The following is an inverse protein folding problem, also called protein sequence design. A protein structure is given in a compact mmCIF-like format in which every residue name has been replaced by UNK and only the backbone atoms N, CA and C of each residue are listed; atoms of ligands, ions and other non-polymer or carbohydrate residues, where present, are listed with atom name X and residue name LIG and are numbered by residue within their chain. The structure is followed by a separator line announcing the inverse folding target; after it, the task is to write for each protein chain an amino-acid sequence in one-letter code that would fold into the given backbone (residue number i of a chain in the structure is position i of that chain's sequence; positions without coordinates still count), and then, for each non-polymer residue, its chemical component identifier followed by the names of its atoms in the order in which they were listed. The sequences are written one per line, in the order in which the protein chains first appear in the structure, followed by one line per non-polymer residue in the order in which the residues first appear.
data_IF_750519550814
#
_entry.id   IF_750519550814
#
_cell.length_a   1.000
_cell.length_b   1.000
_cell.length_c   1.000
_cell.angle_alpha   90.00
_cell.angle_beta   90.00
_cell.angle_gamma   90.00
#
_symmetry.space_group_name_H-M   'P 1'
#
loop_
_entity.id
_entity.type
_entity.pdbx_description
1 polymer ?
#
# COMPACT_ATOMS: atom_id res chain seq x y z
N UNK A 1 18.91 -13.18 -4.89
CA UNK A 1 18.85 -12.90 -3.28
C UNK A 1 17.83 -11.64 -3.18
N UNK A 2 17.95 -11.29 -1.72
CA UNK A 2 16.95 -9.89 -1.98
C UNK A 2 17.29 -8.44 -2.88
N UNK A 3 18.71 -8.48 -2.67
CA UNK A 3 19.53 -7.32 -3.38
C UNK A 3 19.43 -7.45 -4.88
N UNK A 4 19.68 -8.51 -5.54
CA UNK A 4 19.70 -8.70 -7.33
C UNK A 4 18.07 -8.15 -7.59
N UNK A 5 17.33 -8.98 -6.71
CA UNK A 5 16.03 -8.13 -6.35
C UNK A 5 15.72 -6.98 -6.88
N UNK A 6 16.03 -6.44 -5.84
CA UNK A 6 16.05 -4.98 -5.75
C UNK A 6 16.80 -3.93 -7.35
N UNK A 7 17.65 -4.56 -7.47
CA UNK A 7 18.36 -4.12 -9.03
C UNK A 7 17.40 -4.71 -10.32
N UNK A 8 16.45 -5.49 -10.27
CA UNK A 8 15.36 -6.01 -10.60
C UNK A 8 14.82 -5.40 -11.30
N UNK A 9 14.08 -5.11 -9.88
CA UNK A 9 13.05 -3.77 -10.17
C UNK A 9 13.37 -2.72 -10.46
N UNK A 10 14.31 -1.99 -10.51
CA UNK A 10 14.59 -1.14 -10.65
C UNK A 10 14.87 -1.01 -12.73
N UNK A 11 15.45 -2.14 -12.96
CA UNK A 11 15.95 -2.08 -14.15
C UNK A 11 14.68 -2.28 -15.06
N UNK A 12 13.52 -3.00 -14.51
CA UNK A 12 12.13 -3.15 -15.13
C UNK A 12 11.60 -1.92 -15.17
N UNK A 13 12.03 -0.47 -14.57
CA UNK A 13 11.71 0.64 -14.74
C UNK A 13 12.65 1.80 -15.61
N UNK A 14 13.51 1.14 -16.47
CA UNK A 14 14.20 1.69 -16.98
C UNK A 14 15.74 2.61 -16.61
N UNK A 15 15.66 2.29 -15.13
CA UNK A 15 17.09 2.82 -14.57
C UNK A 15 18.18 2.22 -14.26
N UNK A 16 19.05 2.72 -15.04
CA UNK A 16 20.38 2.04 -14.73
C UNK A 16 20.54 2.44 -13.69
N UNK A 17 21.60 1.18 -12.77
CA UNK A 17 22.91 1.78 -11.49
C UNK A 17 23.54 2.97 -12.05
N UNK A 18 23.66 4.03 -11.46
CA UNK A 18 24.48 5.27 -11.41
C UNK A 18 25.68 5.28 -10.45
N UNK A 19 26.43 4.92 -10.73
CA UNK A 19 28.12 5.23 -9.54
C UNK A 19 27.71 4.27 -9.02
N UNK A 20 28.40 4.76 -8.03
CA UNK A 20 29.06 3.70 -6.57
C UNK A 20 28.01 3.31 -5.87
N UNK A 21 26.83 3.14 -6.06
CA UNK A 21 25.73 3.00 -5.35
C UNK A 21 25.66 2.09 -4.54
N UNK A 22 25.81 1.95 -3.12
CA UNK A 22 26.05 0.46 -2.14
C UNK A 22 24.90 0.56 -1.92
N UNK A 23 24.15 -0.59 -1.69
CA UNK A 23 23.23 -1.41 -1.48
C UNK A 23 23.70 -2.49 -0.56
N UNK A 24 23.75 -2.15 1.03
CA UNK A 24 24.04 -3.18 1.69
C UNK A 24 22.84 -4.16 2.52
N UNK A 25 22.45 -4.87 2.63
CA UNK A 25 21.27 -5.94 3.55
C UNK A 25 22.34 -6.19 4.40
N UNK A 26 21.89 -6.02 5.66
CA UNK A 26 22.20 -6.85 6.81
C UNK A 26 20.62 -7.94 7.61
N UNK A 27 22.24 -8.67 8.45
CA UNK A 27 20.79 -10.30 8.62
C UNK A 27 20.98 -10.84 7.73
N UNK A 28 20.54 -11.97 8.36
CA UNK A 28 20.30 -13.04 6.99
C UNK A 28 18.75 -12.95 6.49
N UNK A 29 18.45 -14.18 5.09
CA UNK A 29 17.04 -13.62 4.59
C UNK A 29 16.14 -14.77 5.32
N UNK A 30 16.23 -15.02 6.81
CA UNK A 30 15.13 -15.84 7.93
C UNK A 30 14.42 -15.16 7.90
N UNK A 31 13.08 -15.82 7.29
CA UNK A 31 11.71 -15.43 7.61
C UNK A 31 11.25 -15.31 9.30
N UNK A 32 10.76 -13.55 9.06
CA UNK A 32 10.46 -13.21 10.80
C UNK A 32 8.98 -14.06 10.63
N UNK A 33 8.51 -14.96 9.82
CA UNK A 33 6.90 -14.62 9.73
C UNK A 33 6.53 -16.48 9.48
N UNK A 34 5.82 -17.11 10.25
CA UNK A 34 5.54 -18.58 9.88
C UNK A 34 4.07 -18.48 8.46
N UNK A 35 5.48 -18.41 7.31
CA UNK A 35 4.29 -18.53 6.16
C UNK A 35 5.65 -19.11 5.09
N UNK A 36 5.15 -19.77 4.03
CA UNK A 36 5.88 -20.42 3.03
C UNK A 36 6.14 -19.52 2.00
N UNK A 37 5.47 -18.56 2.05
CA UNK A 37 6.07 -17.25 0.75
C UNK A 37 6.83 -16.05 0.92
N UNK A 38 7.81 -15.94 0.26
CA UNK A 38 9.18 -15.59 0.26
C UNK A 38 8.50 -14.11 1.07
N UNK A 39 7.76 -13.37 1.47
CA UNK A 39 7.12 -12.05 1.90
C UNK A 39 8.63 -10.99 2.21
N UNK A 40 9.39 -12.11 3.05
CA UNK A 40 10.74 -11.37 3.46
C UNK A 40 11.30 -10.92 2.43
N UNK A 41 11.84 -11.53 0.97
CA UNK A 41 12.31 -11.09 -0.05
C UNK A 41 11.70 -9.95 -0.63
N UNK A 42 10.55 -10.15 -1.06
CA UNK A 42 9.55 -9.17 -1.52
C UNK A 42 10.11 -7.72 -0.95
N UNK A 43 9.98 -7.77 0.41
CA UNK A 43 9.35 -6.60 0.96
C UNK A 43 11.37 -5.91 1.20
N UNK A 44 11.73 -6.61 1.65
CA UNK A 44 13.41 -6.27 1.55
C UNK A 44 14.37 -5.88 0.24
N UNK A 45 13.58 -6.32 -0.88
CA UNK A 45 13.65 -5.83 -2.14
C UNK A 45 13.13 -4.33 -2.49
N UNK A 46 11.83 -4.62 -1.74
CA UNK A 46 10.97 -3.36 -2.72
C UNK A 46 11.72 -2.10 -1.73
N UNK A 47 12.11 -2.35 -0.52
CA UNK A 47 12.61 -1.34 0.21
C UNK A 47 13.71 -0.70 -0.14
N UNK A 48 15.07 -2.16 -0.29
CA UNK A 48 16.37 -1.60 -1.47
C UNK A 48 16.28 -0.86 -2.80
N UNK A 49 15.07 -1.36 -3.71
CA UNK A 49 15.30 -0.59 -4.79
C UNK A 49 14.66 0.92 -4.46
N UNK A 50 13.91 1.40 -3.36
CA UNK A 50 13.68 2.87 -2.69
C UNK A 50 14.94 3.35 -2.43
N UNK A 51 15.68 2.50 -1.15
CA UNK A 51 16.90 2.94 -0.60
C UNK A 51 17.64 3.80 -2.09
N UNK A 52 17.85 3.08 -3.36
CA UNK A 52 18.82 3.32 -4.40
C UNK A 52 18.03 4.17 -5.08
N UNK A 53 16.41 4.89 -4.90
CA UNK A 53 16.01 5.32 -5.88
C UNK A 53 16.18 7.19 -4.89
N UNK A 54 16.32 6.78 -3.67
CA UNK A 54 16.52 7.63 -2.76
C UNK A 54 18.35 8.57 -2.99
N UNK A 55 18.98 7.34 -3.21
CA UNK A 55 20.30 8.19 -3.29
C UNK A 55 20.38 8.18 -4.81
N UNK A 56 19.22 7.92 -5.67
CA UNK A 56 19.34 8.48 -7.18
C UNK A 56 18.99 10.06 -7.30
N UNK A 57 17.88 10.21 -6.54
CA UNK A 57 17.11 11.62 -6.41
C UNK A 57 18.87 12.49 -5.17
N UNK A 58 19.31 11.98 -4.44
CA UNK A 58 20.49 12.89 -3.88
C UNK A 58 21.05 13.15 -4.54
N UNK A 59 21.88 12.21 -5.83
CA UNK A 59 22.82 12.46 -6.41
C UNK A 59 22.14 13.37 -7.50
N UNK A 60 21.05 13.40 -7.88
CA UNK A 60 20.73 14.64 -8.95
C UNK A 60 20.87 16.03 -8.00
N UNK A 61 20.08 15.93 -6.57
CA UNK A 61 19.69 17.09 -6.01
C UNK A 61 21.47 17.44 -5.34
N UNK A 62 22.56 16.65 -4.69
CA UNK A 62 23.48 16.86 -4.36
C UNK A 62 25.07 17.23 -5.07
N UNK A 63 25.02 16.13 -6.38
CA UNK A 63 26.08 15.79 -6.84
C UNK A 63 26.93 14.86 -6.73
N UNK A 64 25.92 13.87 -5.88
CA UNK A 64 26.38 12.94 -5.41
C UNK A 64 25.97 11.69 -4.67
N UNK A 65 26.17 10.30 -5.15
CA UNK A 65 25.10 9.51 -4.22
C UNK A 65 25.55 9.72 -3.02
N UNK A 66 24.68 7.97 -2.59
CA UNK A 66 24.91 8.02 -0.71
C UNK A 66 24.92 6.77 -0.48
N UNK A 67 25.48 5.47 0.35
CA UNK A 67 25.16 4.43 0.92
C UNK A 67 23.65 4.16 1.42
N UNK A 68 23.64 3.02 0.92
CA UNK A 68 22.18 2.60 1.42
C UNK A 68 21.81 1.24 2.17
N UNK A 69 21.82 1.03 3.64
CA UNK A 69 21.56 0.06 4.33
C UNK A 69 19.68 -0.53 4.40
N UNK A 70 19.96 -1.85 4.63
CA UNK A 70 18.44 -1.90 4.86
C UNK A 70 18.87 -3.44 6.02
N UNK A 71 18.33 -3.39 7.06
CA UNK A 71 18.09 -4.44 8.12
C UNK A 71 16.76 -5.27 7.42
N UNK A 72 16.84 -6.56 7.25
CA UNK A 72 15.94 -7.11 6.68
C UNK A 72 14.74 -7.82 7.52
N UNK A 73 15.59 -7.81 9.29
CA UNK A 73 14.38 -8.60 9.73
C UNK A 73 13.39 -6.94 10.13
N UNK A 74 14.01 -5.92 9.75
CA UNK A 74 13.06 -4.39 10.06
C UNK A 74 12.46 -4.31 8.96
N UNK A 75 12.80 -5.04 7.54
CA UNK A 75 12.15 -5.14 6.44
C UNK A 75 11.13 -5.54 6.31
N UNK A 76 11.38 -6.78 6.75
CA UNK A 76 10.20 -7.86 7.02
C UNK A 76 8.74 -7.52 8.33
N UNK A 77 9.28 -7.04 9.58
CA UNK A 77 8.51 -6.56 10.22
C UNK A 77 7.58 -5.74 9.85
N UNK A 78 8.24 -4.67 9.48
CA UNK A 78 7.73 -3.70 8.51
C UNK A 78 6.33 -3.51 7.46
N UNK A 79 6.04 -5.29 7.26
CA UNK A 79 4.93 -5.49 5.96
C UNK A 79 3.82 -5.77 7.70
N UNK A 80 4.28 -5.58 8.33
CA UNK A 80 2.66 -5.60 9.36
C UNK A 80 2.88 -4.82 10.79
N UNK A 81 3.39 -3.38 10.27
CA UNK A 81 4.16 -2.31 11.11
C UNK A 81 2.32 -1.50 11.94
N UNK A 82 1.44 -1.93 11.71
CA UNK A 82 0.37 -1.25 12.22
C UNK A 82 0.08 -2.41 13.12
N UNK A 83 0.49 -3.38 13.45
CA UNK A 83 -0.05 -4.51 14.14
C UNK A 83 0.79 -4.09 15.83
N UNK A 84 1.95 -3.66 15.58
CA UNK A 84 3.05 -3.12 16.77
C UNK A 84 2.77 -2.19 17.24
N UNK A 85 2.01 -1.12 16.50
CA UNK A 85 1.31 0.11 17.46
C UNK A 85 0.98 0.19 18.71
N UNK A 86 1.96 0.52 19.88
CA UNK A 86 1.02 0.51 21.44
C UNK A 86 0.53 1.96 21.51
N UNK A 87 -0.68 2.39 21.89
CA UNK A 87 -1.36 3.49 22.11
C UNK A 87 -1.44 3.79 24.08
N UNK A 88 -0.53 4.54 24.30
CA UNK A 88 -0.47 4.65 25.55
C UNK A 88 -0.56 3.10 26.90
N UNK A 89 0.52 2.38 25.91
CA UNK A 89 0.71 0.92 26.25
C UNK A 89 -0.14 0.53 26.30
N UNK A 90 -1.16 0.09 25.58
CA UNK A 90 -2.70 -0.37 24.98
C UNK A 90 -2.37 -1.01 23.52
N UNK A 91 -2.67 -2.25 22.56
CA UNK A 91 -3.00 -2.98 21.85
C UNK A 91 -4.34 -1.82 21.13
N UNK A 92 -4.40 -0.91 19.89
CA UNK A 92 -5.71 -0.81 19.36
C UNK A 92 -6.38 -2.08 18.95
N UNK A 93 -7.76 -2.36 18.58
CA UNK A 93 -8.47 -3.10 17.88
C UNK A 93 -8.82 -3.15 16.74
N UNK A 94 -8.46 -3.91 15.52
CA UNK A 94 -7.99 -3.79 14.18
C UNK A 94 -8.97 -4.68 13.67
N UNK A 95 -9.68 -5.81 13.94
CA UNK A 95 -10.59 -7.01 13.41
C UNK A 95 -12.12 -6.77 13.60
N UNK A 96 -12.85 -6.47 12.84
CA UNK A 96 -14.49 -6.72 13.11
C UNK A 96 -14.42 -8.44 12.75
N UNK A 97 -15.34 -8.29 14.01
CA UNK A 97 -15.70 -10.48 14.18
C UNK A 97 -16.16 -10.86 13.38
N UNK A 98 -17.11 -10.20 12.37
CA UNK A 98 -17.48 -10.89 11.37
C UNK A 98 -16.54 -11.06 10.20
N UNK A 99 -15.55 -10.64 10.10
CA UNK A 99 -14.54 -10.72 8.91
C UNK A 99 -13.52 -11.91 9.34
N UNK A 100 -13.71 -13.23 8.29
CA UNK A 100 -13.21 -14.03 7.89
C UNK A 100 -13.77 -14.81 6.56
N UNK A 101 -13.42 -16.44 7.14
CA UNK A 101 -13.82 -17.43 6.17
C UNK A 101 -15.01 -18.05 6.32
N UNK A 102 -15.76 -18.56 5.18
CA UNK A 102 -17.15 -18.85 5.40
C UNK A 102 -17.16 -20.07 4.30
N UNK A 103 -18.12 -21.04 4.85
CA UNK A 103 -18.15 -22.61 4.34
C UNK A 103 -18.94 -22.24 2.93
N UNK A 104 -19.46 -22.05 1.56
CA UNK A 104 -20.69 -22.10 0.83
C UNK A 104 -21.13 -23.85 0.78
N UNK A 105 -22.81 -23.73 0.47
CA UNK A 105 -23.49 -24.70 -0.14
C UNK A 105 -22.80 -25.59 -1.26
N UNK A 106 -21.64 -25.38 -2.07
CA UNK A 106 -20.66 -25.55 -2.71
C UNK A 106 -19.72 -26.99 -2.27
N UNK A 107 -19.61 -26.40 -1.07
CA UNK A 107 -18.22 -26.74 -0.51
C UNK A 107 -16.75 -25.81 -0.73
N UNK A 108 -16.93 -24.53 -1.40
CA UNK A 108 -16.24 -24.03 -1.40
C UNK A 108 -16.34 -22.79 0.11
N UNK A 109 -14.91 -22.39 -0.27
CA UNK A 109 -15.02 -21.09 1.08
C UNK A 109 -14.70 -19.53 0.43
N UNK A 110 -15.64 -19.05 1.09
CA UNK A 110 -15.56 -17.72 1.00
C UNK A 110 -15.21 -16.57 1.83
N UNK A 111 -14.70 -15.65 1.29
CA UNK A 111 -13.73 -14.49 2.65
C UNK A 111 -14.36 -13.28 2.34
N UNK A 112 -14.86 -12.76 3.70
CA UNK A 112 -16.00 -11.41 3.99
C UNK A 112 -15.17 -10.78 4.52
N UNK A 113 -15.04 -9.34 4.32
CA UNK A 113 -14.42 -7.95 4.51
C UNK A 113 -15.05 -7.19 5.29
N UNK A 114 -15.46 -7.08 6.48
CA UNK A 114 -16.03 -6.31 6.99
C UNK A 114 -15.85 -5.42 7.97
N UNK A 115 -14.97 -4.96 8.24
CA UNK A 115 -14.22 -4.14 8.77
C UNK A 115 -14.96 -2.26 8.66
N UNK A 116 -15.80 -1.87 7.51
CA UNK A 116 -16.11 -1.27 7.27
C UNK A 116 -17.59 -0.95 7.51
N UNK A 117 -18.34 -0.16 8.25
CA UNK A 117 -19.85 -0.63 8.45
C UNK A 117 -20.69 -0.64 7.65
N UNK A 118 -20.46 0.09 6.69
CA UNK A 118 -21.23 -0.49 4.88
C UNK A 118 -20.82 -1.50 4.34
N UNK A 119 -19.96 -2.16 4.75
CA UNK A 119 -19.56 -3.50 3.75
C UNK A 119 -20.11 -4.45 4.82
N UNK A 120 -19.91 -4.58 6.48
CA UNK A 120 -20.59 -5.50 7.58
C UNK A 120 -22.15 -5.66 7.35
N UNK A 121 -22.53 -3.89 7.06
CA UNK A 121 -24.05 -4.25 7.13
C UNK A 121 -24.65 -4.88 5.42
N UNK A 122 -23.95 -4.30 4.61
CA UNK A 122 -23.84 -5.27 2.72
C UNK A 122 -23.75 -6.34 2.93
N UNK A 123 -23.13 -7.11 3.77
CA UNK A 123 -23.07 -8.55 3.73
C UNK A 123 -24.05 -9.27 4.49
N UNK A 124 -24.59 -8.90 5.55
CA UNK A 124 -25.65 -9.38 6.41
C UNK A 124 -26.77 -9.03 5.39
N UNK A 125 -27.26 -8.17 5.04
CA UNK A 125 -28.34 -8.48 4.18
C UNK A 125 -27.87 -9.12 2.97
N UNK A 126 -26.96 -8.94 2.11
CA UNK A 126 -26.87 -9.61 0.93
C UNK A 126 -27.16 -11.01 1.46
N UNK A 127 -26.33 -11.48 1.66
CA UNK A 127 -26.44 -13.13 3.03
C UNK A 127 -27.77 -13.82 3.24
N UNK A 128 -28.53 -12.47 3.96
CA UNK A 128 -29.97 -12.93 4.62
C UNK A 128 -29.64 -13.51 5.45
N UNK A 129 -28.62 -12.85 6.51
CA UNK A 129 -28.64 -13.55 7.78
C UNK A 129 -29.46 -12.37 8.82
N UNK A 130 -29.91 -12.77 9.68
CA UNK A 130 -31.12 -12.23 10.34
C UNK A 130 -30.50 -11.86 11.70
N UNK A 131 -29.10 -12.12 11.99
CA UNK A 131 -28.41 -11.16 12.92
C UNK A 131 -26.98 -11.35 13.06
N UNK A 132 -26.47 -10.23 13.25
CA UNK A 132 -24.58 -9.49 13.24
C UNK A 132 -23.97 -10.50 13.97
N UNK A 133 -24.29 -11.96 14.19
CA UNK A 133 -23.46 -12.61 14.57
C UNK A 133 -22.40 -13.47 13.58
N UNK A 134 -21.65 -14.07 14.01
CA UNK A 134 -20.68 -14.72 13.04
C UNK A 134 -21.84 -16.58 12.69
N UNK A 135 -21.67 -16.55 13.18
CA UNK A 135 -22.98 -18.23 13.44
C UNK A 135 -23.98 -17.89 12.33
N UNK A 136 -24.90 -16.65 12.61
CA UNK A 136 -25.90 -16.46 11.57
C UNK A 136 -25.61 -16.07 10.43
N UNK A 137 -24.75 -15.51 10.26
CA UNK A 137 -23.77 -15.12 9.16
C UNK A 137 -22.99 -16.38 8.19
N UNK A 138 -22.36 -17.25 8.92
CA UNK A 138 -22.06 -18.47 8.50
C UNK A 138 -23.40 -19.72 8.37
N UNK A 139 -24.36 -19.76 8.85
CA UNK A 139 -25.65 -20.48 8.02
C UNK A 139 -26.06 -19.28 6.94
N UNK A 140 -26.17 -18.31 7.20
CA UNK A 140 -26.79 -17.70 5.83
C UNK A 140 -25.85 -18.01 4.57
N UNK A 141 -24.39 -17.72 4.11
CA UNK A 141 -23.60 -18.25 3.71
C UNK A 141 -23.38 -19.47 3.45
N UNK A 142 -23.54 -20.53 4.20
CA UNK A 142 -23.71 -21.75 3.48
C UNK A 142 -25.58 -22.23 3.19
N UNK A 143 -26.31 -21.25 2.37
CA UNK A 143 -27.35 -21.16 1.80
C UNK A 143 -27.10 -21.18 0.06
N UNK A 144 -25.83 -20.52 0.00
CA UNK A 144 -25.54 -20.48 -1.51
C UNK A 144 -24.20 -20.67 -2.11
N UNK A 145 -24.44 -20.66 -3.18
CA UNK A 145 -22.91 -21.24 -4.23
C UNK A 145 -22.16 -20.60 -4.13
N UNK A 146 -21.23 -20.89 -3.97
CA UNK A 146 -19.60 -20.19 -3.81
C UNK A 146 -19.71 -18.72 -4.95
N UNK A 147 -19.92 -18.66 -6.07
CA UNK A 147 -19.58 -17.84 -7.43
C UNK A 147 -20.79 -17.01 -7.53
N UNK A 148 -22.06 -17.53 -6.40
CA UNK A 148 -23.39 -16.51 -6.76
C UNK A 148 -22.84 -15.69 -5.95
N UNK A 149 -22.67 -15.96 -4.09
CA UNK A 149 -22.67 -15.41 -3.36
C UNK A 149 -21.55 -13.83 -4.06
N UNK A 150 -20.63 -14.87 -4.66
CA UNK A 150 -19.63 -14.29 -4.76
C UNK A 150 -19.64 -12.43 -5.83
N UNK A 151 -20.54 -12.66 -6.75
CA UNK A 151 -20.80 -12.15 -7.47
C UNK A 151 -22.27 -11.05 -6.97
N UNK A 152 -22.65 -11.67 -6.21
CA UNK A 152 -24.04 -10.84 -5.00
C UNK A 152 -22.98 -9.80 -4.28
N UNK A 153 -22.28 -10.19 -3.82
CA UNK A 153 -21.44 -9.34 -3.24
C UNK A 153 -20.68 -7.97 -3.30
N UNK A 154 -20.45 -8.43 -4.46
CA UNK A 154 -19.40 -7.43 -5.49
C UNK A 154 -20.60 -6.45 -6.30
N UNK A 155 -21.83 -7.16 -6.91
CA UNK A 155 -23.26 -6.22 -7.32
C UNK A 155 -23.26 -5.32 -6.11
N UNK A 156 -23.42 -5.97 -4.81
CA UNK A 156 -24.37 -5.25 -3.76
C UNK A 156 -22.93 -3.51 -3.14
N UNK A 157 -22.00 -3.74 -3.61
CA UNK A 157 -20.57 -2.74 -3.83
C UNK A 157 -19.56 -3.37 -2.43
N UNK A 158 -20.18 -4.61 -1.55
CA UNK A 158 -19.62 -4.41 -0.47
C UNK A 158 -18.15 -5.62 -1.09
N UNK A 159 -17.50 -5.97 -0.36
CA UNK A 159 -16.10 -6.82 -0.36
C UNK A 159 -15.93 -7.97 -0.26
N UNK A 160 -16.01 -9.30 -0.99
CA UNK A 160 -15.51 -10.65 -0.59
C UNK A 160 -15.21 -11.44 -1.98
N UNK A 161 -14.69 -12.14 -1.30
CA UNK A 161 -13.76 -12.93 -2.09
C UNK A 161 -14.02 -14.28 -2.15
N UNK A 162 -13.78 -15.37 -3.51
CA UNK A 162 -13.52 -17.24 -2.76
C UNK A 162 -12.33 -17.38 -2.94
N UNK A 163 -12.00 -18.13 -2.22
CA UNK A 163 -10.93 -18.83 -2.37
C UNK A 163 -10.81 -19.53 -3.43
N UNK A 164 -9.26 -19.25 -3.82
CA UNK A 164 -8.93 -19.98 -4.88
C UNK A 164 -7.68 -20.66 -4.95
N UNK A 165 -7.68 -21.64 -5.74
CA UNK A 165 -6.20 -22.04 -6.01
C UNK A 165 -5.33 -21.41 -6.80
N UNK A 166 -3.88 -21.57 -6.74
CA UNK A 166 -2.84 -20.57 -7.99
C UNK A 166 -3.81 -21.09 -9.61
N UNK A 167 -4.21 -22.58 -9.73
CA UNK A 167 -4.56 -22.98 -11.22
C UNK A 167 -5.52 -22.23 -11.44
N UNK A 168 -6.66 -22.24 -10.50
CA UNK A 168 -7.60 -21.64 -10.54
C UNK A 168 -7.83 -20.25 -10.83
N UNK A 169 -6.58 -19.47 -10.36
CA UNK A 169 -6.42 -17.90 -10.62
C UNK A 169 -5.88 -17.74 -11.75
N UNK A 170 -4.97 -18.14 -12.30
CA UNK A 170 -4.73 -18.17 -13.84
C UNK A 170 -5.05 -18.21 -14.80
N UNK A 171 -6.63 -19.72 -14.73
CA UNK A 171 -7.20 -19.86 -15.76
C UNK A 171 -8.47 -18.84 -15.74
N UNK A 172 -8.91 -17.59 -14.76
CA UNK A 172 -9.41 -16.96 -14.35
C UNK A 172 -9.38 -16.07 -15.23
N UNK A 173 -10.78 -15.22 -15.98
CA UNK A 173 -10.17 -14.13 -17.05
C UNK A 173 -9.44 -12.97 -16.44
N UNK A 174 -9.64 -12.97 -15.25
CA UNK A 174 -9.00 -11.87 -14.86
C UNK A 174 -8.02 -11.94 -14.20
N UNK A 175 -7.62 -13.26 -13.99
CA UNK A 175 -5.59 -13.80 -13.51
C UNK A 175 -4.81 -13.45 -14.70
N UNK A 176 -5.98 -14.35 -16.31
CA UNK A 176 -5.22 -14.08 -17.44
C UNK A 176 -5.07 -12.52 -18.15
N UNK A 177 -6.16 -11.82 -17.57
CA UNK A 177 -5.58 -10.02 -17.91
C UNK A 177 -4.22 -9.47 -17.71
N UNK A 178 -4.58 -9.88 -16.34
CA UNK A 178 -3.20 -9.09 -15.38
C UNK A 178 -1.81 -9.76 -15.15
N UNK A 179 -2.07 -10.83 -15.35
CA UNK A 179 -0.66 -11.46 -15.47
C UNK A 179 -0.12 -10.88 -16.64
N UNK A 180 0.15 -10.01 -18.10
CA UNK A 180 0.41 -9.45 -19.00
C UNK A 180 1.07 -8.05 -18.07
N UNK A 181 0.61 -7.27 -17.26
CA UNK A 181 0.78 -6.10 -16.43
C UNK A 181 1.79 -6.32 -15.65
N UNK A 182 3.26 -4.80 -15.87
CA UNK A 182 4.17 -5.22 -15.10
C UNK A 182 4.00 -5.11 -13.75
N UNK A 183 4.55 -4.97 -12.57
CA UNK A 183 4.65 -4.82 -11.29
C UNK A 183 4.54 -3.65 -10.56
N UNK A 184 4.98 -2.50 -11.44
CA UNK A 184 4.59 -1.36 -11.85
C UNK A 184 4.90 -0.74 -12.66
N UNK A 185 4.11 0.33 -12.71
CA UNK A 185 4.09 0.86 -14.40
C UNK A 185 3.93 2.28 -14.19
N UNK A 186 4.93 2.85 -15.35
CA UNK A 186 5.13 4.32 -14.79
C UNK A 186 4.90 5.05 -16.64
N UNK A 187 3.98 5.55 -16.68
CA UNK A 187 3.66 5.78 -18.24
C UNK A 187 3.67 7.66 -18.22
N UNK A 188 4.02 8.58 -19.27
CA UNK A 188 4.12 9.64 -19.54
C UNK A 188 2.17 10.37 -20.06
N UNK A 189 1.91 11.27 -18.99
CA UNK A 189 0.31 11.37 -19.00
C UNK A 189 0.35 12.95 -20.21
N UNK A 190 1.46 13.77 -20.07
CA UNK A 190 1.46 14.98 -20.35
C UNK A 190 2.98 15.64 -21.09
N UNK A 191 2.91 16.50 -21.58
CA UNK A 191 4.33 17.37 -21.78
C UNK A 191 4.20 18.17 -20.87
N UNK A 192 5.36 18.50 -20.26
CA UNK A 192 6.05 19.62 -19.42
C UNK A 192 8.05 19.98 -19.68
N UNK A 193 8.03 20.79 -19.59
CA UNK A 193 9.85 21.50 -19.69
C UNK A 193 10.49 20.32 -18.02
N UNK A 194 11.59 19.97 -18.49
CA UNK A 194 12.25 19.25 -16.91
C UNK A 194 12.43 20.59 -15.59
N UNK A 195 11.65 19.68 -14.90
CA UNK A 195 11.91 20.55 -13.85
C UNK A 195 13.16 20.16 -12.85
N UNK A 196 13.87 20.85 -12.25
CA UNK A 196 14.82 19.85 -11.51
C UNK A 196 14.20 20.06 -9.80
N UNK A 197 14.37 19.00 -9.44
CA UNK A 197 14.05 18.58 -7.83
C UNK A 197 14.55 19.81 -6.79
N UNK A 198 13.38 19.63 -5.95
CA UNK A 198 13.12 21.00 -5.23
C UNK A 198 14.46 21.11 -4.06
N UNK A 199 14.79 21.98 -3.68
CA UNK A 199 16.11 22.57 -2.45
C UNK A 199 15.95 21.98 -1.19
N UNK A 200 16.23 21.01 -0.72
CA UNK A 200 16.37 21.26 0.38
C UNK A 200 17.30 19.69 1.25
N UNK A 201 17.17 19.41 2.36
CA UNK A 201 18.38 18.90 3.12
C UNK A 201 18.00 17.43 3.04
N UNK A 202 17.04 16.83 2.47
CA UNK A 202 17.01 15.57 2.40
C UNK A 202 16.56 15.11 1.06
N UNK A 203 16.32 13.95 0.49
CA UNK A 203 16.16 13.42 -0.84
C UNK A 203 14.87 13.77 -1.58
N UNK A 204 14.00 14.03 -0.89
CA UNK A 204 12.77 14.42 -1.07
C UNK A 204 12.32 16.06 -0.26
N UNK A 205 13.12 16.49 0.11
CA UNK A 205 13.21 17.92 0.41
C UNK A 205 12.61 18.90 -0.46
N UNK A 206 11.29 19.59 0.12
CA UNK A 206 10.64 20.68 -0.70
C UNK A 206 9.44 20.06 -1.61
N UNK A 207 9.73 18.62 -1.68
CA UNK A 207 8.46 17.98 -2.66
C UNK A 207 6.69 18.05 -1.92
N UNK A 208 6.71 18.73 -2.17
CA UNK A 208 4.79 18.18 -2.11
C UNK A 208 4.01 17.35 -2.65
N UNK A 209 3.64 16.29 -1.24
CA UNK A 209 2.55 15.38 -1.91
C UNK A 209 1.27 15.69 -1.21
N UNK A 210 0.41 15.66 -2.18
CA UNK A 210 -1.29 15.06 -2.18
C UNK A 210 -2.05 14.09 -1.88
N UNK A 211 -2.31 13.39 -0.79
CA UNK A 211 -2.43 12.25 -0.30
C UNK A 211 -3.47 12.00 -0.43
N UNK A 212 -4.80 11.25 -1.10
CA UNK A 212 -5.95 11.14 -1.23
C UNK A 212 -6.28 9.51 -0.95
N UNK A 213 -5.05 8.99 -0.20
CA UNK A 213 -5.13 7.56 -0.01
C UNK A 213 -5.99 7.01 1.31
N UNK A 214 -6.17 5.60 1.22
CA UNK A 214 -7.05 5.40 2.51
C UNK A 214 -6.71 4.05 2.76
N UNK A 215 -6.84 3.45 3.85
CA UNK A 215 -6.73 2.25 4.69
C UNK A 215 -5.06 1.70 4.70
N UNK A 216 -4.47 1.47 4.17
CA UNK A 216 -2.74 0.81 4.25
C UNK A 216 -1.79 1.00 2.99
N UNK A 217 -2.47 0.23 1.65
CA UNK A 217 -1.05 0.81 0.70
C UNK A 217 -0.92 2.38 0.84
N UNK A 218 -1.50 3.38 0.06
CA UNK A 218 -1.62 4.57 -0.06
C UNK A 218 -0.86 4.86 0.86
N UNK A 219 -1.00 5.23 2.05
CA UNK A 219 -1.07 5.80 3.39
C UNK A 219 0.66 5.30 3.76
N UNK A 220 0.77 4.06 3.48
CA UNK A 220 2.28 3.40 3.41
C UNK A 220 3.15 4.00 2.86
N UNK A 221 2.53 4.33 0.94
CA UNK A 221 3.08 5.34 0.24
C UNK A 221 3.80 6.80 0.88
N UNK A 222 2.67 7.78 1.29
CA UNK A 222 2.74 8.83 1.95
C UNK A 222 3.60 8.76 3.36
N UNK A 223 3.74 7.94 3.81
CA UNK A 223 4.34 8.07 5.25
C UNK A 223 6.39 7.68 4.81
N UNK A 224 6.49 6.59 3.37
CA UNK A 224 7.69 6.32 2.82
C UNK A 224 8.50 8.07 2.55
N UNK A 225 7.03 8.68 1.87
CA UNK A 225 7.79 9.89 1.42
C UNK A 225 8.13 11.01 2.18
N UNK A 226 7.08 10.91 3.56
CA UNK A 226 7.47 12.15 4.44
C UNK A 226 8.74 11.22 5.49
N UNK A 227 9.10 10.76 5.19
CA UNK A 227 10.10 10.25 6.36
C UNK A 227 11.34 10.43 5.41
N UNK A 228 11.30 10.75 4.78
CA UNK A 228 12.36 11.32 3.20
C UNK A 228 12.21 12.76 2.76
N UNK A 229 11.58 13.63 3.59
CA UNK A 229 11.54 14.74 3.67
C UNK A 229 10.41 15.63 2.47
N UNK A 230 9.69 14.61 2.16
CA UNK A 230 8.67 15.25 1.17
C UNK A 230 7.22 16.10 2.12
N UNK A 231 7.09 17.26 2.01
CA UNK A 231 5.54 17.80 2.67
C UNK A 231 4.17 16.92 2.03
N UNK A 232 3.84 15.86 3.13
CA UNK A 232 2.71 15.16 2.96
C UNK A 232 1.80 15.87 3.19
N UNK A 233 0.60 16.38 2.75
CA UNK A 233 -0.93 16.72 3.16
C UNK A 233 -1.85 15.60 2.60
N UNK A 234 -2.26 14.39 3.36
CA UNK A 234 -3.22 13.67 3.89
C UNK A 234 -4.49 14.13 3.57
N UNK A 235 -5.36 13.91 2.42
CA UNK A 235 -6.81 14.34 2.21
C UNK A 235 -7.62 13.73 2.70
N UNK A 236 -8.45 13.43 3.55
CA UNK A 236 -9.46 12.61 4.01
C UNK A 236 -11.41 13.41 4.19
N UNK A 237 -12.22 12.66 3.56
CA UNK A 237 -13.58 13.09 4.04
C UNK A 237 -14.26 13.09 5.56
N UNK A 238 -14.97 13.73 5.69
CA UNK A 238 -15.58 13.82 7.49
C UNK A 238 -16.50 12.96 7.18
N UNK A 239 -16.93 12.01 5.95
CA UNK A 239 -18.18 11.22 6.10
C UNK A 239 -18.28 10.11 5.62
N UNK A 240 -16.52 10.10 5.32
CA UNK A 240 -15.69 8.34 5.06
C UNK A 240 -15.50 7.90 6.13
N UNK A 241 -15.39 6.72 6.59
CA UNK A 241 -14.87 5.64 7.61
C UNK A 241 -13.56 5.74 7.57
N UNK A 242 -12.49 5.81 8.51
CA UNK A 242 -11.39 5.38 8.40
C UNK A 242 -10.86 4.58 10.07
N UNK A 243 -9.92 4.11 10.30
CA UNK A 243 -9.17 3.07 10.94
C UNK A 243 -8.23 3.70 11.67
N UNK A 244 -8.56 4.41 12.74
CA UNK A 244 -7.36 5.40 13.39
C UNK A 244 -6.05 4.90 14.32
N UNK A 245 -6.13 3.18 14.69
CA UNK A 245 -5.02 2.23 14.43
C UNK A 245 -4.29 2.42 13.20
N UNK A 246 -4.80 2.49 12.15
CA UNK A 246 -3.80 2.35 10.64
C UNK A 246 -3.22 3.88 10.47
N UNK A 247 -4.08 4.30 10.90
CA UNK A 247 -3.24 6.32 11.08
C UNK A 247 -2.27 6.82 11.91
N UNK A 248 -2.63 5.72 13.64
CA UNK A 248 -1.69 5.56 14.30
C UNK A 248 -0.21 4.96 13.81
N UNK A 249 -0.38 4.37 12.76
CA UNK A 249 1.33 3.50 11.59
C UNK A 249 1.42 5.10 10.65
N UNK A 250 0.70 4.40 9.82
CA UNK A 250 0.90 5.60 8.53
C UNK A 250 0.73 6.69 8.78
N UNK A 251 0.48 7.95 9.30
CA UNK A 251 0.56 8.79 9.70
C UNK A 251 2.01 9.85 10.04
N UNK A 252 2.36 9.20 10.67
CA UNK A 252 3.63 9.96 11.35
C UNK A 252 4.32 10.58 9.76
N UNK A 253 4.73 11.42 10.29
CA UNK A 253 5.68 12.91 8.91
C UNK A 253 4.27 13.43 8.18
N UNK A 254 3.18 13.11 8.39
CA UNK A 254 2.12 13.66 7.62
C UNK A 254 1.07 14.63 8.42
N UNK A 255 0.67 15.63 6.95
CA UNK A 255 -0.61 16.88 8.07
C UNK A 255 -1.92 15.92 7.62
N UNK A 256 -2.89 16.09 8.39
CA UNK A 256 -3.98 15.76 7.97
C UNK A 256 -5.13 16.84 7.81
N UNK A 257 -5.81 16.76 6.67
CA UNK A 257 -6.59 17.67 6.71
C UNK A 257 -8.42 17.24 6.21
N UNK A 258 -9.69 18.33 5.97
CA UNK A 258 -10.70 16.89 5.81
C UNK A 258 -11.17 18.24 4.21
N UNK A 259 -11.08 17.62 3.02
CA UNK A 259 -11.88 18.38 2.39
C UNK A 259 -13.03 17.03 1.78
N UNK A 260 -14.63 18.12 1.73
CA UNK A 260 -15.63 17.40 0.86
C UNK A 260 -15.47 17.12 -0.54
N UNK A 261 -15.30 16.51 -0.97
CA UNK A 261 -15.55 16.61 -2.55
C UNK A 261 -17.10 16.08 -3.23
N UNK A 262 -18.15 16.45 -2.02
CA UNK A 262 -19.52 16.49 -2.11
C UNK A 262 -19.65 18.14 -2.49
N UNK A 263 -19.08 18.82 -2.17
CA UNK A 263 -19.64 20.43 -2.17
C UNK A 263 -18.53 21.04 -2.94
N UNK A 264 -19.12 21.75 -4.11
CA UNK A 264 -18.31 22.61 -4.81
C UNK A 264 -17.00 23.45 -3.98
N UNK A 265 -16.85 24.06 -3.16
CA UNK A 265 -16.11 24.44 -2.22
C UNK A 265 -15.01 23.63 -1.89
N UNK A 266 -14.97 22.43 -1.89
CA UNK A 266 -13.99 20.81 -1.19
C UNK A 266 -13.55 20.70 -2.61
N UNK A 267 -13.89 21.06 -3.96
CA UNK A 267 -13.73 20.54 -5.17
C UNK A 267 -12.47 21.60 -5.32
N UNK A 268 -13.07 23.08 -5.17
CA UNK A 268 -12.05 24.51 -5.34
C UNK A 268 -11.00 24.19 -4.79
N UNK A 269 -11.11 23.93 -3.63
CA UNK A 269 -10.03 23.81 -2.68
C UNK A 269 -9.27 23.01 -2.94
N UNK A 270 -9.18 21.87 -3.37
CA UNK A 270 -8.60 20.31 -4.05
C UNK A 270 -7.72 20.57 -5.02
N UNK A 271 -8.50 21.84 -5.87
CA UNK A 271 -7.96 22.38 -7.42
C UNK A 271 -6.86 23.23 -7.31
N UNK A 272 -6.68 23.98 -6.10
CA UNK A 272 -6.18 24.98 -5.48
C UNK A 272 -4.94 24.30 -4.76
N UNK A 273 -4.90 23.22 -4.27
CA UNK A 273 -3.86 22.45 -3.88
C UNK A 273 -3.14 21.72 -4.74
N UNK A 274 -3.62 21.13 -5.78
CA UNK A 274 -3.25 20.38 -7.47
C UNK A 274 -2.17 21.66 -7.85
N UNK A 275 -2.71 23.09 -7.97
CA UNK A 275 -1.98 23.83 -8.71
C UNK A 275 0.00 24.03 -7.97
N UNK A 276 -0.16 23.73 -6.82
CA UNK A 276 1.32 23.66 -6.15
C UNK A 276 2.01 22.46 -5.98
N UNK A 277 1.42 21.34 -6.20
CA UNK A 277 1.51 20.01 -5.58
C UNK A 277 2.77 19.18 -7.13
N UNK A 278 3.92 18.63 -6.41
CA UNK A 278 4.42 17.91 -7.29
C UNK A 278 4.10 16.67 -7.31
N UNK A 279 3.00 15.75 -6.52
CA UNK A 279 2.79 14.59 -6.67
C UNK A 279 1.20 14.35 -6.02
N UNK A 280 0.33 13.88 -6.89
CA UNK A 280 -1.31 13.29 -6.56
C UNK A 280 -1.58 12.15 -6.56
N UNK A 281 -1.31 11.54 -5.30
CA UNK A 281 -1.55 10.13 -4.90
C UNK A 281 -3.06 9.73 -4.40
N UNK A 282 -3.40 8.49 -5.14
CA UNK A 282 -4.89 8.13 -5.05
C UNK A 282 -5.32 6.49 -4.86
N UNK A 283 -5.86 6.54 -3.79
CA UNK A 283 -6.11 4.67 -3.64
C UNK A 283 -7.45 4.14 -4.20
N UNK A 284 -8.41 5.20 -4.81
CA UNK A 284 -9.85 4.92 -5.18
C UNK A 284 -9.64 4.16 -6.53
N UNK A 285 -11.19 3.55 -6.34
CA UNK A 285 -11.57 2.27 -7.36
C UNK A 285 -11.31 3.47 -8.91
N UNK A 286 -10.45 2.79 -9.97
CA UNK A 286 -10.32 3.41 -11.46
C UNK A 286 -11.56 3.84 -12.05
N UNK A 287 -11.41 5.66 -12.40
CA UNK A 287 -12.65 6.72 -12.37
C UNK A 287 -13.50 6.96 -11.43
N UNK A 288 -12.84 6.77 -10.17
CA UNK A 288 -13.91 7.32 -9.10
C UNK A 288 -13.78 8.96 -9.06
N UNK A 289 -12.19 9.33 -8.51
CA UNK A 289 -12.20 11.03 -8.82
C UNK A 289 -12.14 11.37 -10.57
N UNK A 290 -11.79 10.78 -11.16
CA UNK A 290 -11.72 11.47 -12.45
C UNK A 290 -13.37 11.64 -12.56
N UNK A 291 -14.56 11.09 -12.43
CA UNK A 291 -15.98 11.53 -12.20
C UNK A 291 -16.28 12.78 -11.37
N UNK A 292 -15.80 12.99 -10.67
CA UNK A 292 -14.97 14.69 -9.95
C UNK A 292 -14.58 15.43 -10.34
N UNK A 293 -14.03 15.19 -12.07
CA UNK A 293 -13.11 16.20 -12.43
C UNK A 293 -11.46 15.89 -12.10
N UNK A 294 -10.95 14.77 -11.48
CA UNK A 294 -9.74 14.10 -11.38
C UNK A 294 -9.30 13.38 -11.74
N UNK A 295 -9.15 13.27 -13.13
CA UNK A 295 -8.68 12.06 -13.92
C UNK A 295 -6.79 12.43 -14.38
N UNK A 296 -6.26 11.57 -14.19
CA UNK A 296 -5.16 11.90 -14.03
C UNK A 296 -4.85 13.11 -15.41
N UNK A 297 -5.16 12.99 -16.39
CA UNK A 297 -5.39 13.68 -17.70
C UNK A 297 -5.08 15.24 -17.06
N UNK A 298 -6.53 15.11 -16.41
CA UNK A 298 -6.38 16.47 -15.87
C UNK A 298 -5.95 17.41 -15.14
N UNK A 299 -5.19 16.30 -13.69
CA UNK A 299 -4.45 16.71 -12.60
C UNK A 299 -3.42 17.41 -14.09
N UNK A 300 -2.79 17.09 -14.97
CA UNK A 300 -1.82 17.15 -15.47
C UNK A 300 -1.94 18.24 -16.38
N UNK A 301 -3.03 18.58 -16.80
CA UNK A 301 -2.92 19.87 -17.57
C UNK A 301 -3.45 20.99 -16.13
N UNK A 302 -4.09 21.15 -15.55
CA UNK A 302 -4.29 22.12 -14.16
C UNK A 302 -2.33 22.04 -13.34
N UNK A 303 -1.22 21.05 -13.83
CA UNK A 303 -0.45 21.37 -13.00
C UNK A 303 0.63 20.07 -14.08
N UNK A 304 1.31 20.90 -15.05
CA UNK A 304 2.28 20.54 -16.21
C UNK A 304 3.39 20.29 -15.13
N UNK A 305 3.77 19.08 -15.24
CA UNK A 305 5.14 18.09 -14.59
C UNK A 305 4.75 17.59 -13.53
N UNK A 306 3.23 17.08 -12.76
CA UNK A 306 2.86 16.60 -11.63
C UNK A 306 3.24 15.05 -11.92
N UNK A 307 3.26 14.36 -10.80
CA UNK A 307 3.64 12.91 -11.27
C UNK A 307 2.10 12.32 -10.42
N UNK A 308 1.02 11.59 -11.32
CA UNK A 308 0.12 11.06 -10.68
C UNK A 308 0.29 9.42 -10.06
N UNK A 309 0.05 9.24 -8.93
CA UNK A 309 -0.14 7.78 -8.37
C UNK A 309 -1.57 7.51 -7.91
N UNK A 310 -1.89 6.36 -8.53
CA UNK A 310 -3.17 5.09 -8.69
C UNK A 310 -2.71 3.92 -8.42
N UNK A 311 -3.34 3.82 -7.17
CA UNK A 311 -3.28 2.69 -6.14
C UNK A 311 -4.52 1.79 -6.46
N UNK A 312 -4.88 0.42 -6.79
CA UNK A 312 -5.89 -0.17 -6.68
C UNK A 312 -5.81 -1.83 -6.25
N UNK A 313 -7.05 -2.56 -5.98
CA UNK A 313 -6.71 -3.57 -5.94
C UNK A 313 -6.31 -4.65 -7.02
N UNK A 314 -7.26 -4.47 -7.92
CA UNK A 314 -7.33 -5.23 -9.11
C UNK A 314 -6.79 -5.42 -10.09
N UNK A 315 -5.75 -4.05 -10.23
CA UNK A 315 -5.63 -3.63 -11.57
C UNK A 315 -6.41 -2.84 -12.35
N UNK A 316 -5.19 -1.77 -13.20
CA UNK A 316 -6.57 -0.84 -13.91
C UNK A 316 -6.83 -1.29 -15.19
N UNK A 317 -6.95 -2.91 -15.36
CA UNK A 317 -7.42 -3.26 -16.64
C UNK A 317 -8.06 -4.63 -16.23
N UNK A 318 -9.10 -5.66 -17.10
CA UNK A 318 -9.93 -6.52 -17.21
C UNK A 318 -10.82 -6.37 -16.25
N UNK A 319 -11.56 -7.36 -16.12
CA UNK A 319 -12.71 -7.85 -15.87
C UNK A 319 -13.73 -7.13 -14.27
N UNK A 320 -12.23 -7.49 -13.53
CA UNK A 320 -12.38 -6.69 -12.22
C UNK A 320 -11.73 -5.21 -11.76
N UNK A 321 -11.40 -4.66 -13.06
CA UNK A 321 -10.34 -3.61 -12.74
C UNK A 321 -11.63 -2.92 -11.69
N UNK A 322 -12.97 -2.03 -11.81
CA UNK A 322 -13.84 -1.61 -10.96
C UNK A 322 -14.18 -2.42 -9.86
N UNK A 323 -13.82 -3.49 -9.30
CA UNK A 323 -14.03 -3.92 -8.14
C UNK A 323 -13.46 -3.77 -6.85
N UNK A 324 -14.35 -3.55 -5.82
CA UNK A 324 -13.86 -3.60 -4.56
C UNK A 324 -12.59 -4.57 -3.96
N UNK A 325 -11.33 -4.36 -3.36
CA UNK A 325 -10.47 -5.38 -2.42
C UNK A 325 -9.90 -4.42 -1.77
N UNK A 326 -9.46 -5.60 -1.21
CA UNK A 326 -8.29 -5.15 0.37
C UNK A 326 -7.38 -6.45 0.31
N UNK A 327 -6.52 -6.13 0.86
CA UNK A 327 -5.07 -7.25 1.22
C UNK A 327 -5.62 -8.63 1.11
N UNK A 328 -6.70 -8.85 2.17
CA UNK A 328 -6.77 -10.25 2.79
C UNK A 328 -7.67 -11.04 1.30
N UNK A 329 -8.68 -10.06 0.93
CA UNK A 329 -9.70 -10.76 -0.41
C UNK A 329 -8.57 -11.15 -1.45
N UNK A 330 -7.35 -9.98 -2.08
CA UNK A 330 -6.51 -10.43 -2.84
C UNK A 330 -5.47 -11.59 -2.74
N UNK A 331 -5.25 -11.54 -1.76
CA UNK A 331 -4.62 -13.06 -0.94
C UNK A 331 -5.48 -14.49 -1.29
N UNK A 332 -7.08 -14.26 -0.87
CA UNK A 332 -7.46 -15.40 -1.16
C UNK A 332 -7.71 -15.67 -2.53
N UNK A 333 -7.99 -14.80 -3.35
CA UNK A 333 -8.52 -14.78 -4.70
C UNK A 333 -7.33 -15.16 -5.60
N UNK A 334 -6.23 -14.74 -4.94
CA UNK A 334 -5.12 -14.93 -5.84
C UNK A 334 -4.53 -16.50 -5.36
N UNK A 335 -4.68 -17.55 -4.62
CA UNK A 335 -4.62 -18.77 -4.15
C UNK A 335 -3.02 -18.43 -3.06
N UNK A 336 -2.95 -17.49 -2.53
CA UNK A 336 -2.19 -17.12 -1.59
C UNK A 336 -2.24 -17.73 -0.14
N UNK A 337 -3.80 -17.35 0.20
CA UNK A 337 -4.40 -17.98 1.00
C UNK A 337 -4.53 -19.52 1.28
N UNK A 338 -4.84 -20.08 0.19
CA UNK A 338 -4.92 -21.44 -0.05
C UNK A 338 -3.61 -22.26 0.30
N UNK A 339 -2.62 -21.54 -0.52
CA UNK A 339 -1.26 -22.57 -0.45
C UNK A 339 -1.00 -22.15 1.02
N UNK A 340 -1.28 -20.95 1.73
CA UNK A 340 -0.49 -20.87 2.92
C UNK A 340 -1.44 -22.49 4.43
N UNK A 341 -2.57 -22.18 3.35
CA UNK A 341 -3.55 -23.47 4.32
C UNK A 341 -3.66 -24.63 3.53
N UNK A 342 -4.89 -24.60 3.33
CA UNK A 342 -5.67 -25.36 1.94
C UNK A 342 -6.94 -24.88 1.43
N UNK A 343 -7.19 -25.12 0.40
CA UNK A 343 -8.66 -24.77 0.10
C UNK A 343 -9.57 -24.61 0.85
N UNK A 344 -9.78 -25.92 1.78
CA UNK A 344 -10.88 -26.30 2.69
C UNK A 344 -10.88 -25.25 4.10
N UNK A 345 -9.92 -25.20 4.05
CA UNK A 345 -8.81 -24.50 6.01
C UNK A 345 -8.06 -23.46 5.62
N UNK A 346 -8.24 -22.23 4.67
CA UNK A 346 -7.27 -21.46 4.49
C UNK A 346 -7.29 -20.06 5.40
N UNK A 347 -6.06 -20.33 5.15
CA UNK A 347 -5.56 -19.20 6.18
C UNK A 347 -4.58 -17.71 5.18
N UNK A 348 -5.12 -16.42 5.75
CA UNK A 348 -4.74 -15.69 5.26
C UNK A 348 -2.64 -15.13 5.66
N UNK A 349 -2.20 -14.67 4.87
CA UNK A 349 -1.03 -14.39 5.48
C UNK A 349 -0.79 -14.01 7.05
N UNK A 350 0.22 -14.01 7.49
CA UNK A 350 0.29 -13.12 9.25
C UNK A 350 0.65 -11.85 8.58
N UNK A 351 0.55 -11.40 7.64
CA UNK A 351 1.19 -9.89 7.37
C UNK A 351 0.06 -9.45 6.41
N UNK A 352 -0.07 -8.28 6.12
CA UNK A 352 -0.72 -7.40 5.02
C UNK A 352 0.41 -7.03 3.70
N UNK A 353 1.20 -8.56 3.62
CA UNK A 353 2.17 -8.17 2.83
C UNK A 353 2.00 -7.43 1.30
N UNK A 354 0.94 -7.26 1.03
CA UNK A 354 0.18 -6.96 -0.53
C UNK A 354 0.27 -4.89 -0.38
N UNK A 355 -0.61 -5.14 0.47
CA UNK A 355 -0.44 -3.74 1.03
C UNK A 355 0.14 -2.77 1.11
N UNK A 356 1.39 -3.30 2.00
CA UNK A 356 2.93 -2.77 2.67
C UNK A 356 3.68 -2.44 1.30
N UNK A 357 3.93 -4.17 0.60
CA UNK A 357 4.72 -3.74 -0.46
C UNK A 357 4.10 -3.02 -2.21
N UNK A 358 2.61 -3.46 -2.40
CA UNK A 358 2.11 -2.36 -2.78
C UNK A 358 2.55 -0.54 -2.62
N UNK A 359 2.57 -0.25 -1.50
CA UNK A 359 2.74 0.67 -0.76
C UNK A 359 4.41 1.68 -1.13
N UNK A 360 5.16 0.19 -0.94
CA UNK A 360 6.50 0.68 -1.20
C UNK A 360 6.97 0.69 -2.85
N UNK A 361 6.17 0.19 -3.47
CA UNK A 361 6.30 0.19 -5.00
C UNK A 361 5.61 1.71 -5.59
N UNK A 362 4.23 2.14 -4.94
CA UNK A 362 3.99 3.66 -5.44
C UNK A 362 5.31 4.45 -4.74
N UNK A 363 5.60 4.33 -3.65
CA UNK A 363 6.71 5.00 -3.25
C UNK A 363 7.87 5.20 -4.34
N UNK A 364 8.30 4.16 -4.71
CA UNK A 364 9.50 3.96 -5.76
C UNK A 364 9.17 4.53 -6.99
N UNK A 365 8.05 4.27 -7.57
CA UNK A 365 7.14 4.97 -8.72
C UNK A 365 7.34 6.17 -8.79
N UNK A 366 6.65 7.10 -7.60
CA UNK A 366 6.85 8.30 -7.19
C UNK A 366 8.53 8.80 -7.13
N UNK A 367 9.46 8.18 -7.29
CA UNK A 367 11.08 8.77 -7.05
C UNK A 367 11.50 8.31 -8.03
N UNK A 368 11.11 7.47 -9.08
CA UNK A 368 11.71 7.11 -10.42
C UNK A 368 11.25 7.89 -11.06
N UNK A 369 9.34 8.33 -11.12
CA UNK A 369 9.03 9.53 -12.02
C UNK A 369 9.61 10.84 -11.77
N UNK A 370 10.00 11.30 -10.43
CA UNK A 370 10.54 12.67 -10.06
C UNK A 370 11.64 12.81 -10.70
N UNK A 371 12.58 11.79 -10.65
CA UNK A 371 14.01 11.99 -11.35
C UNK A 371 13.35 11.88 -13.16
N UNK A 372 12.83 11.06 -13.61
CA UNK A 372 12.19 11.35 -14.68
C UNK A 372 12.05 12.56 -15.44
N UNK A 373 11.38 13.20 -14.47
CA UNK A 373 10.72 14.91 -14.67
C UNK A 373 11.48 15.76 -14.39
N UNK A 374 12.98 15.38 -13.19
CA UNK A 374 14.01 16.77 -13.56
C UNK A 374 14.87 16.23 -14.58
N UNK A 375 14.86 15.11 -15.70
CA UNK A 375 16.12 15.02 -16.34
C UNK A 375 14.92 15.01 -18.05
N UNK A 376 13.77 14.56 -17.72
CA UNK A 376 12.84 14.54 -19.38
C UNK A 376 12.02 15.22 -19.64
N UNK A 377 11.26 16.29 -18.37
CA UNK A 377 10.24 17.13 -18.04
C UNK A 377 8.94 15.85 -17.68
N UNK A 378 7.87 16.42 -18.18
CA UNK A 378 6.19 15.19 -18.59
C UNK A 378 5.88 15.37 -17.80
N UNK A 379 4.60 15.32 -17.11
CA UNK A 379 3.82 14.80 -15.93
C UNK A 379 3.66 13.49 -16.41
N UNK A 380 3.50 12.65 -15.55
CA UNK A 380 3.41 10.83 -15.34
C UNK A 380 2.90 10.72 -14.23
N UNK A 381 2.24 8.93 -14.67
CA UNK A 381 1.08 8.73 -14.13
C UNK A 381 1.81 6.80 -13.44
N UNK A 382 1.76 6.81 -12.47
CA UNK A 382 2.08 5.75 -11.34
C UNK A 382 1.40 4.89 -11.56
N UNK A 383 1.38 4.14 -11.51
CA UNK A 383 0.22 2.40 -11.90
C UNK A 383 0.71 1.69 -10.83
N UNK A 384 0.36 0.73 -9.18
CA UNK A 384 0.26 0.25 -8.73
C UNK A 384 -0.73 -0.95 -8.33
N UNK A 385 -0.97 -2.26 -8.62
CA UNK A 385 -2.02 -2.80 -7.66
C UNK A 385 -1.39 -3.71 -7.15
N UNK A 386 -2.32 -4.14 -5.82
CA UNK A 386 -2.49 -5.54 -4.92
C UNK A 386 -2.34 -6.61 -5.90
N UNK A 387 -3.02 -6.65 -6.52
CA UNK A 387 -3.10 -7.85 -7.54
C UNK A 387 -1.30 -8.85 -8.03
N UNK A 388 -1.30 -7.53 -8.92
CA UNK A 388 0.79 -7.58 -8.82
C UNK A 388 1.64 -7.71 -8.22
N UNK A 389 1.41 -7.38 -6.64
CA UNK A 389 2.02 -7.82 -5.77
C UNK A 389 1.84 -9.33 -5.29
N UNK A 390 0.90 -9.51 -5.43
CA UNK A 390 0.50 -10.94 -5.29
C UNK A 390 1.10 -11.75 -6.30
N UNK A 391 1.14 -11.85 -7.37
CA UNK A 391 2.00 -12.48 -8.90
C UNK A 391 3.49 -12.62 -8.30
N UNK A 392 3.84 -11.53 -7.89
CA UNK A 392 5.48 -11.19 -7.59
C UNK A 392 6.03 -12.03 -6.59
N UNK A 393 4.87 -12.05 -5.16
CA UNK A 393 5.56 -13.05 -4.46
C UNK A 393 5.36 -14.20 -4.91
N UNK A 394 4.31 -14.84 -5.53
CA UNK A 394 4.41 -15.99 -6.23
C UNK A 394 5.01 -16.48 -6.95
N UNK A 395 5.79 -15.53 -7.67
CA UNK A 395 6.71 -15.74 -8.88
C UNK A 395 8.15 -16.39 -7.99
N UNK A 396 8.03 -15.78 -6.56
CA UNK A 396 9.20 -15.78 -6.31
C UNK A 396 9.31 -17.62 -5.03
N UNK A 397 8.50 -18.05 -5.57
CA UNK A 397 8.33 -19.52 -4.82
C UNK A 397 8.22 -19.52 -3.61
N UNK A 398 8.35 -21.05 -2.67
CA UNK A 398 7.72 -20.97 -1.44
C UNK A 398 9.01 -21.40 -0.49
N UNK A 399 9.01 -21.48 0.46
CA UNK A 399 9.97 -21.97 1.67
C UNK A 399 9.27 -23.20 2.10
N UNK A 400 10.72 -24.40 1.38
CA UNK A 400 10.02 -25.67 1.63
C UNK A 400 10.75 -25.87 3.62
N UNK A 401 10.09 -26.67 4.42
CA UNK A 401 9.87 -26.82 5.84
C UNK A 401 9.00 -25.32 6.41
N UNK A 402 8.13 -24.50 5.86
CA UNK A 402 7.89 -23.30 6.55
C UNK A 402 7.47 -23.48 7.93
N UNK A 403 6.42 -24.68 8.25
CA UNK A 403 6.05 -24.95 9.33
C UNK A 403 6.64 -24.99 10.36
N UNK A 404 7.96 -25.27 10.25
CA UNK A 404 9.34 -24.83 11.61
C UNK A 404 9.84 -23.23 11.29
N UNK A 405 9.22 -22.48 10.93
CA UNK A 405 9.78 -21.19 10.89
C UNK A 405 9.42 -20.36 12.48
N UNK A 406 10.00 -19.70 13.03
CA UNK A 406 9.60 -18.85 14.32
C UNK A 406 9.65 -17.39 14.02
N UNK A 407 8.52 -16.61 14.86
CA UNK A 407 8.69 -15.34 14.85
C UNK A 407 9.60 -14.60 15.52
N UNK A 408 9.84 -13.20 14.77
CA UNK A 408 10.82 -12.57 15.35
C UNK A 408 10.90 -12.65 16.94
N UNK A 409 11.65 -13.21 17.87
CA UNK A 409 11.90 -12.69 19.44
C UNK A 409 11.39 -11.24 19.64
N UNK A 410 10.49 -11.52 20.84
CA UNK A 410 10.27 -10.14 21.20
C UNK A 410 11.64 -9.06 22.00
N UNK A 411 12.16 -9.57 22.15
CA UNK A 411 13.20 -8.39 22.03
C UNK A 411 14.02 -7.75 21.38
N UNK A 412 14.58 -8.44 20.10
CA UNK A 412 14.58 -8.03 18.30
C UNK A 412 13.56 -7.05 18.13
N UNK A 413 12.70 -7.51 18.44
CA UNK A 413 11.23 -6.93 17.44
C UNK A 413 11.39 -5.50 18.53
N UNK A 414 11.59 -5.57 19.93
CA UNK A 414 11.53 -3.88 20.55
C UNK A 414 13.14 -3.28 20.07
N UNK A 415 13.80 -3.65 19.56
CA UNK A 415 15.11 -3.07 19.28
C UNK A 415 14.92 -2.35 17.77
N UNK A 416 13.51 -2.76 17.27
CA UNK A 416 13.23 -2.22 16.10
C UNK A 416 12.20 -1.13 16.13
N UNK A 417 11.44 -0.64 17.06
CA UNK A 417 10.27 0.21 17.62
C UNK A 417 11.01 1.46 18.41
N UNK A 418 10.13 2.19 18.00
CA UNK A 418 10.43 3.54 18.93
C UNK A 418 9.35 4.44 19.48
N UNK A 419 9.71 5.31 20.14
CA UNK A 419 8.25 6.03 20.60
C UNK A 419 8.57 7.59 20.32
N UNK A 420 6.98 8.16 20.53
CA UNK A 420 6.98 9.34 19.71
C UNK A 420 5.72 9.79 20.86
N UNK A 421 5.44 11.37 20.79
CA UNK A 421 4.33 12.02 21.76
C UNK A 421 4.09 12.77 20.88
N UNK A 422 2.63 12.50 20.61
CA UNK A 422 1.57 13.59 19.89
C UNK A 422 0.19 13.64 20.40
N UNK A 423 -1.10 13.90 19.17
CA UNK A 423 -2.14 14.27 19.45
C UNK A 423 -2.89 13.03 19.84
N UNK A 424 -1.96 11.60 19.56
CA UNK A 424 -2.83 10.43 19.81
C UNK A 424 -2.17 10.34 21.21
N UNK A 425 -1.60 10.54 21.89
CA UNK A 425 -0.99 10.65 23.69
C UNK A 425 0.28 10.02 22.90
N UNK A 426 0.89 8.80 23.62
CA UNK A 426 2.02 8.24 24.21
C UNK A 426 2.44 6.78 22.95
N UNK A 427 3.07 7.13 21.53
CA UNK A 427 2.96 5.54 20.58
C UNK A 427 4.32 4.97 20.60
N UNK A 428 3.90 3.80 20.97
CA UNK A 428 5.63 3.03 20.34
C UNK A 428 4.92 1.99 19.05
N UNK A 429 5.84 2.85 18.04
CA UNK A 429 5.90 1.87 16.69
C UNK A 429 7.17 1.60 15.65
N UNK A 430 6.69 1.05 14.66
CA UNK A 430 8.36 0.97 13.95
C UNK A 430 9.27 2.23 13.53
N UNK A 431 10.63 2.26 13.71
CA UNK A 431 11.43 3.07 12.80
C UNK A 431 11.36 2.72 11.22
N UNK A 432 11.72 4.19 10.99
CA UNK A 432 12.15 4.69 9.58
C UNK A 432 12.97 2.80 9.24
N UNK A 433 12.63 2.50 7.99
CA UNK A 433 13.69 0.71 7.85
C UNK A 433 14.92 1.00 6.69
N UNK A 434 14.62 2.09 5.93
CA UNK A 434 15.65 2.43 4.85
C UNK A 434 16.94 3.46 5.82
N UNK A 435 17.84 3.08 5.66
CA UNK A 435 19.09 3.68 5.92
C UNK A 435 19.88 4.05 4.90
N UNK A 436 20.00 5.84 5.15
CA UNK A 436 20.96 6.44 4.11
C UNK A 436 22.09 6.78 4.99
N UNK A 437 23.14 7.43 4.54
CA UNK A 437 24.29 7.50 5.19
C UNK A 437 24.77 8.97 5.34
N UNK A 438 24.11 9.93 4.40
CA UNK A 438 24.34 11.13 4.77
C UNK A 438 22.46 11.54 5.34
N UNK A 439 21.66 11.61 4.46
CA UNK A 439 20.63 12.22 5.38
C UNK A 439 19.47 10.71 5.68
N UNK A 440 20.04 10.39 6.65
CA UNK A 440 19.04 9.29 7.63
C UNK A 440 17.64 9.82 7.46
N UNK A 441 16.60 9.07 7.11
CA UNK A 441 14.96 8.84 7.29
C UNK A 441 14.49 8.77 9.02
N UNK A 442 13.66 10.18 9.29
CA UNK A 442 13.11 10.49 10.45
C UNK A 442 11.81 11.39 10.46
N UNK A 443 11.02 10.83 10.92
CA UNK A 443 9.54 11.39 11.19
C UNK A 443 9.59 13.07 11.42
N UNK A 444 9.65 13.93 10.91
CA UNK A 444 9.53 15.18 11.51
C UNK A 444 8.47 15.71 12.31
N UNK A 445 7.37 14.86 12.45
CA UNK A 445 6.14 15.03 13.26
C UNK A 445 5.57 14.11 13.54
N UNK A 446 4.58 13.99 14.44
CA UNK A 446 3.79 12.53 14.85
C UNK A 446 3.09 12.42 14.21
N UNK A 447 2.42 11.06 13.89
CA UNK A 447 1.08 11.05 13.76
C UNK A 447 -0.19 11.80 14.07
N UNK A 448 -0.74 12.43 13.42
CA UNK A 448 -2.43 12.97 13.96
C UNK A 448 -3.76 12.63 13.60
N UNK A 449 -4.86 12.84 14.13
CA UNK A 449 -5.79 12.84 14.03
C UNK A 449 -6.18 13.61 12.60
N UNK A 450 -7.12 12.90 11.63
CA UNK A 450 -7.83 13.39 10.27
C UNK A 450 -8.18 14.46 11.01
N UNK A 451 -8.18 15.54 10.19
CA UNK A 451 -8.52 17.11 10.06
C UNK A 451 -7.98 17.65 11.23
N UNK A 452 -6.91 17.17 11.72
CA UNK A 452 -6.21 18.44 12.78
C UNK A 452 -5.42 19.50 12.30
N UNK A 453 -5.17 19.41 10.85
CA UNK A 453 -4.26 20.38 9.93
C UNK A 453 -4.98 20.96 8.81
N UNK A 454 -4.88 22.26 8.65
CA UNK A 454 -5.94 23.16 7.78
C UNK A 454 -5.50 22.56 6.00
N UNK A 455 -5.93 22.78 5.26
CA UNK A 455 -6.01 22.01 3.79
C UNK A 455 -5.42 22.96 3.13
N UNK A 456 -4.26 23.10 3.27
CA UNK A 456 -3.33 24.19 2.78
C UNK A 456 -1.60 23.75 2.66
N UNK A 457 -0.86 24.39 2.07
CA UNK A 457 0.83 23.73 1.87
C UNK A 457 1.43 24.76 3.34
N UNK A 458 2.22 24.26 3.73
CA UNK A 458 3.07 25.31 4.78
C UNK A 458 3.36 26.43 4.50
#
# INVERSE_FOLDING_TARGET
MSETLAYDVLRQLDRARRGDDSLTFTRSEDPVFVTPWRVARAGSAALGAIGLALSDLWQLKAGKPQAVTIDRHAATASLRSNTYVLQNGNKPVSWDPLAGHYATRDGRVMFLHTNHPHHREGALRISGAGEGTREALAEAVAKWDGLEIEAAIAGGGCVGGLVRSREEWTAHPHGVAVAKLPLLDIVKIGEAPPRPLPKGDRPLGGVRVLDLTRVLAGPTSGRVLAENGAEVLHIAAPHLPYQTEILMDTGHGKRCAWIDLRQPAGIATLEGLVHEADVFTQGYRPGTLAARGFSPERIAELQPGIICVSICAYGHEGPWSSRRGFDSIVQNVTGLSAAQGTLAQPRNLPVQALDYIAGYLAALGTMVALARRAEQGGSWLVRVSLVQVAHWIASLGTIDGAAGLKELPEAELAALLMESNGPFGHLRHLKPVVQLSETPAFYARPAEPLGSSPARWS
#
